data_IF_788662518297
#
_entry.id   IF_788662518297
#
_cell.length_a   1.000
_cell.length_b   1.000
_cell.length_c   1.000
_cell.angle_alpha   90.00
_cell.angle_beta   90.00
_cell.angle_gamma   90.00
#
_symmetry.space_group_name_H-M   'P 1'
#
loop_
_entity.id
_entity.type
_entity.pdbx_description
1 polymer ?
#
# COMPACT_ATOMS: atom_id res chain seq x y z
N UNK A 1 -20.84 -35.72 32.48
CA UNK A 1 -20.73 -36.06 30.66
C UNK A 1 -19.32 -35.35 30.39
N UNK A 2 -18.31 -36.16 30.42
CA UNK A 2 -17.03 -35.31 30.10
C UNK A 2 -17.02 -34.70 28.70
N UNK A 3 -17.61 -33.49 27.95
CA UNK A 3 -17.37 -33.58 26.91
C UNK A 3 -16.20 -33.44 26.07
N UNK A 4 -15.60 -34.76 25.04
CA UNK A 4 -14.39 -34.90 24.69
C UNK A 4 -14.43 -33.64 23.35
N UNK A 5 -13.76 -32.64 23.54
CA UNK A 5 -13.08 -31.98 22.31
C UNK A 5 -12.16 -32.93 21.36
N UNK A 6 -13.18 -33.58 20.42
CA UNK A 6 -12.09 -34.23 19.40
C UNK A 6 -11.26 -33.14 18.99
N UNK A 7 -9.62 -33.42 18.79
CA UNK A 7 -9.25 -32.90 17.89
C UNK A 7 -8.90 -33.51 16.70
N UNK A 8 -9.10 -32.80 15.48
CA UNK A 8 -9.16 -33.36 13.66
C UNK A 8 -8.14 -34.20 13.74
N UNK A 9 -7.98 -34.95 13.52
CA UNK A 9 -6.95 -35.67 12.71
C UNK A 9 -5.94 -34.93 12.04
N UNK A 10 -4.34 -35.15 12.06
CA UNK A 10 -3.55 -34.19 11.12
C UNK A 10 -4.27 -34.76 9.47
N UNK A 11 -4.58 -36.10 8.99
CA UNK A 11 -5.44 -36.27 7.98
C UNK A 11 -6.75 -35.34 7.39
N UNK A 12 -7.94 -35.64 8.57
CA UNK A 12 -8.57 -34.68 8.13
C UNK A 12 -8.68 -33.72 7.76
N UNK A 13 -7.44 -32.63 8.71
CA UNK A 13 -7.30 -31.29 8.18
C UNK A 13 -6.65 -31.11 7.11
N UNK A 14 -5.86 -32.32 6.55
CA UNK A 14 -5.24 -31.63 5.34
C UNK A 14 -6.07 -32.14 4.24
N UNK A 15 -7.12 -33.14 4.24
CA UNK A 15 -8.47 -33.28 3.30
C UNK A 15 -9.51 -32.22 3.19
N UNK A 16 -9.26 -31.31 4.32
CA UNK A 16 -10.07 -30.03 4.79
C UNK A 16 -9.47 -29.24 3.65
N UNK A 17 -7.92 -29.13 3.83
CA UNK A 17 -7.20 -28.04 3.36
C UNK A 17 -7.19 -28.04 1.76
N UNK A 18 -7.24 -29.27 1.47
CA UNK A 18 -7.14 -29.51 0.09
C UNK A 18 -8.27 -29.29 -0.39
N UNK A 19 -9.48 -29.65 -0.06
CA UNK A 19 -10.92 -28.91 -0.43
C UNK A 19 -10.89 -27.74 -0.61
N UNK A 20 -10.25 -26.93 0.48
CA UNK A 20 -10.72 -25.58 -0.04
C UNK A 20 -9.85 -25.16 -0.48
N UNK A 21 -9.03 -25.48 -0.84
CA UNK A 21 -7.68 -24.94 -2.11
C UNK A 21 -8.34 -25.12 -3.30
N UNK A 22 -9.18 -26.01 -3.89
CA UNK A 22 -9.63 -26.92 -4.45
C UNK A 22 -10.87 -26.05 -4.85
N UNK A 23 -11.80 -25.32 -3.93
CA UNK A 23 -12.97 -24.66 -4.29
C UNK A 23 -12.62 -23.04 -4.09
N UNK A 24 -10.94 -22.81 -3.64
CA UNK A 24 -10.89 -21.60 -3.76
C UNK A 24 -10.42 -21.46 -5.13
N UNK A 25 -9.69 -21.95 -5.80
CA UNK A 25 -9.25 -22.29 -6.87
C UNK A 25 -10.32 -21.98 -8.44
N UNK A 26 -11.70 -22.66 -8.03
CA UNK A 26 -12.59 -22.12 -8.76
C UNK A 26 -13.76 -21.42 -8.51
N UNK A 27 -13.47 -20.19 -7.94
CA UNK A 27 -13.97 -18.79 -7.52
C UNK A 27 -14.00 -18.55 -7.96
N UNK A 28 -14.89 -17.71 -8.06
CA UNK A 28 -15.36 -16.11 -9.47
C UNK A 28 -14.49 -15.47 -9.01
N UNK A 29 -13.79 -15.02 -7.66
CA UNK A 29 -13.13 -13.84 -7.49
C UNK A 29 -11.60 -14.41 -7.98
N UNK A 30 -11.17 -15.40 -8.36
CA UNK A 30 -9.57 -15.60 -8.36
C UNK A 30 -8.84 -15.06 -7.46
N UNK A 31 -9.15 -16.04 -6.70
CA UNK A 31 -7.95 -15.65 -5.48
C UNK A 31 -6.95 -15.87 -5.18
N UNK A 32 -6.17 -14.87 -4.78
CA UNK A 32 -4.75 -14.42 -4.77
C UNK A 32 -4.05 -14.63 -3.39
N UNK A 33 -4.73 -14.42 -2.39
CA UNK A 33 -4.37 -14.54 -0.85
C UNK A 33 -4.32 -16.07 -0.41
N UNK A 34 -2.89 -16.06 0.25
CA UNK A 34 -2.49 -17.27 0.84
C UNK A 34 -2.31 -16.82 2.55
N UNK A 35 -2.56 -18.16 3.58
CA UNK A 35 -1.81 -17.75 5.12
C UNK A 35 -0.39 -18.04 4.58
N UNK A 36 -0.02 -16.78 5.33
CA UNK A 36 1.66 -16.69 5.18
C UNK A 36 2.14 -15.75 6.30
N UNK A 37 3.29 -15.92 6.93
CA UNK A 37 3.73 -14.53 7.75
C UNK A 37 4.67 -13.68 6.63
N UNK A 38 4.92 -12.50 7.33
CA UNK A 38 5.81 -11.91 6.53
C UNK A 38 7.48 -11.96 6.51
N UNK A 39 7.89 -11.95 5.64
CA UNK A 39 9.36 -12.23 5.02
C UNK A 39 10.33 -11.87 6.14
N UNK A 40 10.38 -10.72 7.11
CA UNK A 40 10.85 -10.71 8.24
C UNK A 40 10.62 -10.94 9.65
N UNK A 41 9.39 -11.89 9.51
CA UNK A 41 9.29 -12.44 11.02
C UNK A 41 10.33 -13.90 11.04
N UNK A 42 10.67 -14.28 12.55
CA UNK A 42 11.36 -15.25 13.03
C UNK A 42 10.53 -16.46 12.63
N UNK A 43 9.31 -16.71 12.24
CA UNK A 43 8.44 -17.96 11.92
C UNK A 43 9.32 -17.82 10.68
N UNK A 44 9.40 -17.38 9.34
CA UNK A 44 9.87 -17.54 8.42
C UNK A 44 11.40 -17.90 7.74
N UNK A 45 12.10 -17.94 8.64
CA UNK A 45 13.55 -18.79 8.92
C UNK A 45 14.72 -17.89 7.97
N UNK A 46 14.12 -16.40 7.04
CA UNK A 46 14.61 -16.33 5.62
C UNK A 46 16.17 -15.28 6.48
N UNK A 47 16.96 -16.00 5.67
CA UNK A 47 18.73 -15.73 6.04
C UNK A 47 19.55 -14.57 5.15
N UNK A 48 18.56 -14.32 3.83
CA UNK A 48 19.54 -13.31 2.76
C UNK A 48 19.71 -12.10 2.86
N UNK A 49 20.60 -11.50 3.30
CA UNK A 49 20.68 -9.98 3.45
C UNK A 49 21.98 -9.53 2.32
N UNK A 50 22.25 -9.71 1.69
CA UNK A 50 23.42 -9.76 0.56
C UNK A 50 23.33 -8.10 0.32
N UNK A 51 21.79 -7.43 -0.12
CA UNK A 51 21.54 -6.34 -0.86
C UNK A 51 21.77 -5.25 0.10
N UNK A 52 21.38 -5.63 1.55
CA UNK A 52 21.95 -4.88 2.68
C UNK A 52 23.31 -4.66 2.80
N UNK A 53 24.23 -6.08 2.46
CA UNK A 53 25.66 -5.14 2.87
C UNK A 53 25.90 -4.26 1.56
N UNK A 54 25.64 -4.81 0.09
CA UNK A 54 26.12 -3.58 -0.83
C UNK A 54 25.39 -2.05 -0.11
N UNK A 55 24.44 -1.87 0.32
CA UNK A 55 23.83 -0.79 0.91
C UNK A 55 25.23 -0.04 1.84
N UNK A 56 24.67 -0.91 2.52
CA UNK A 56 26.28 -0.82 4.05
C UNK A 56 27.25 -0.10 3.46
N UNK A 57 27.92 -0.59 2.14
CA UNK A 57 29.57 -0.24 1.45
C UNK A 57 29.06 0.72 0.48
N UNK A 58 28.12 1.13 0.36
CA UNK A 58 27.63 2.45 -0.83
C UNK A 58 27.14 3.41 0.27
N UNK A 59 26.66 3.15 2.01
CA UNK A 59 26.38 4.36 2.72
C UNK A 59 27.70 4.82 3.24
N UNK A 60 28.89 3.31 3.41
CA UNK A 60 30.51 3.92 3.66
C UNK A 60 31.27 5.33 3.14
N UNK A 61 30.85 4.74 1.55
CA UNK A 61 31.49 5.61 0.90
C UNK A 61 30.51 6.55 1.04
N UNK A 62 29.52 7.26 1.00
CA UNK A 62 28.44 8.23 1.04
C UNK A 62 28.34 8.90 2.60
N UNK A 63 28.71 7.99 3.65
CA UNK A 63 28.63 8.87 4.94
C UNK A 63 29.95 9.40 5.46
N UNK A 64 29.65 10.92 5.54
CA UNK A 64 30.60 11.18 6.24
C UNK A 64 29.95 11.43 8.00
N UNK A 65 30.63 10.13 8.19
CA UNK A 65 30.52 10.28 10.03
C UNK A 65 30.50 11.57 10.73
N UNK A 66 31.17 12.06 10.11
CA UNK A 66 31.80 13.91 10.97
C UNK A 66 30.54 14.56 10.65
N UNK A 67 29.86 14.17 9.12
CA UNK A 67 28.62 14.96 9.36
C UNK A 67 27.43 14.98 10.80
N UNK A 68 27.78 13.87 10.65
CA UNK A 68 26.36 13.43 12.13
C UNK A 68 27.25 14.04 13.29
N UNK A 69 28.60 13.33 13.22
CA UNK A 69 29.01 14.00 15.10
C UNK A 69 28.54 15.35 14.96
N UNK A 70 28.97 16.29 13.87
CA UNK A 70 29.33 17.69 14.24
C UNK A 70 28.26 18.18 14.42
N UNK A 71 26.65 17.43 13.81
CA UNK A 71 25.26 18.00 13.92
C UNK A 71 24.92 17.53 15.35
N UNK A 72 25.47 16.55 15.94
CA UNK A 72 24.94 16.19 17.30
C UNK A 72 25.58 16.87 18.21
N UNK A 73 27.35 17.61 17.96
CA UNK A 73 27.91 18.75 18.49
C UNK A 73 27.12 19.97 18.58
N UNK A 74 27.26 20.29 17.71
CA UNK A 74 26.62 21.59 17.28
C UNK A 74 25.28 21.99 17.80
N UNK A 75 24.49 21.27 17.62
CA UNK A 75 23.12 21.14 18.16
C UNK A 75 22.45 20.33 19.40
N UNK A 76 22.86 19.66 20.17
CA UNK A 76 22.66 18.74 21.25
C UNK A 76 22.02 17.87 20.27
N UNK A 77 20.99 16.87 21.98
CA UNK A 77 20.26 16.27 21.55
C UNK A 77 18.39 16.87 20.90
N UNK A 78 18.12 17.30 19.83
CA UNK A 78 16.87 18.64 19.77
C UNK A 78 15.23 17.48 19.90
N UNK A 79 15.70 16.15 20.35
CA UNK A 79 14.63 15.17 20.56
C UNK A 79 13.74 15.55 22.18
N UNK A 80 12.42 16.23 21.26
CA UNK A 80 10.95 16.76 22.19
C UNK A 80 9.98 15.59 21.45
N UNK A 81 9.35 14.61 22.28
CA UNK A 81 8.32 13.10 22.06
C UNK A 81 7.18 14.08 21.96
N UNK A 82 7.12 14.96 23.31
CA UNK A 82 5.77 16.17 23.04
C UNK A 82 5.32 17.11 22.29
N UNK A 83 6.69 17.65 21.44
CA UNK A 83 6.08 18.65 20.88
C UNK A 83 5.03 18.22 19.16
N UNK A 84 5.58 17.04 18.73
CA UNK A 84 4.73 16.78 17.76
C UNK A 84 3.48 16.16 17.93
N UNK A 85 3.36 15.59 19.24
CA UNK A 85 1.70 15.37 19.92
C UNK A 85 0.92 16.69 19.87
N UNK A 86 1.88 17.29 20.95
CA UNK A 86 0.85 18.79 20.62
C UNK A 86 1.15 20.00 19.74
N UNK A 87 2.00 19.68 18.58
CA UNK A 87 1.59 20.38 17.16
C UNK A 87 0.30 19.44 16.62
N UNK A 88 -0.07 18.44 16.45
CA UNK A 88 -1.11 17.63 15.68
C UNK A 88 -2.04 17.85 16.26
N UNK A 89 -2.30 17.87 17.51
CA UNK A 89 -3.61 17.97 18.36
C UNK A 89 -4.16 19.16 18.64
N UNK A 90 -3.20 20.27 18.74
CA UNK A 90 -3.78 21.70 19.65
C UNK A 90 -3.84 22.58 17.70
N UNK A 91 -3.58 22.04 16.56
CA UNK A 91 -3.51 22.93 15.23
C UNK A 91 -5.13 22.54 15.05
N UNK A 92 -5.75 23.93 15.53
CA UNK A 92 -6.93 23.68 14.77
C UNK A 92 -7.19 23.63 12.95
N UNK A 93 -6.27 23.49 12.00
CA UNK A 93 -6.15 23.25 10.79
C UNK A 93 -6.06 21.69 10.61
N UNK A 94 -6.06 20.66 11.55
CA UNK A 94 -5.41 19.46 11.66
C UNK A 94 -7.04 18.92 11.67
N UNK A 95 -8.21 19.25 11.82
CA UNK A 95 -9.20 18.56 12.00
C UNK A 95 -10.55 18.76 10.90
N UNK A 96 -10.23 19.30 9.75
CA UNK A 96 -11.16 19.17 8.70
C UNK A 96 -10.80 17.96 7.75
N UNK A 97 -9.23 17.90 7.33
CA UNK A 97 -9.04 16.54 6.79
C UNK A 97 -9.38 15.41 7.32
N UNK A 98 -9.51 15.36 8.85
CA UNK A 98 -9.99 13.96 9.30
C UNK A 98 -11.80 13.91 9.54
N UNK A 99 -12.49 15.17 9.53
CA UNK A 99 -14.05 15.51 9.21
C UNK A 99 -13.60 14.51 7.24
N UNK A 100 -13.32 15.21 6.66
CA UNK A 100 -13.52 15.03 5.45
C UNK A 100 -13.22 13.24 5.30
N UNK A 101 -12.09 12.90 5.99
CA UNK A 101 -11.93 11.08 6.05
C UNK A 101 -13.14 10.15 6.66
N UNK A 102 -13.77 10.66 7.41
CA UNK A 102 -14.65 10.26 8.19
C UNK A 102 -16.09 10.20 7.35
N UNK A 103 -16.43 11.32 6.64
CA UNK A 103 -17.39 11.43 5.58
C UNK A 103 -17.25 10.58 4.63
N UNK A 104 -15.78 10.11 4.37
CA UNK A 104 -15.77 8.92 3.01
C UNK A 104 -16.78 7.39 3.57
N UNK A 105 -17.19 7.20 4.90
CA UNK A 105 -17.89 6.23 4.92
C UNK A 105 -19.39 6.58 4.12
N UNK A 106 -20.05 7.45 3.94
CA UNK A 106 -20.90 7.88 3.42
C UNK A 106 -20.60 7.10 1.69
N UNK A 107 -19.47 7.19 1.15
CA UNK A 107 -19.21 6.77 -0.23
C UNK A 107 -18.91 4.87 0.21
N UNK A 108 -18.57 4.79 1.46
CA UNK A 108 -18.33 3.47 1.19
C UNK A 108 -19.87 2.61 1.30
N UNK A 109 -20.58 3.16 2.01
CA UNK A 109 -22.35 2.80 1.92
C UNK A 109 -23.15 2.76 0.49
N UNK A 110 -22.53 4.08 -0.32
CA UNK A 110 -22.73 4.68 -1.66
C UNK A 110 -22.90 3.04 -2.10
N UNK A 111 -21.21 2.95 -2.51
CA UNK A 111 -20.61 1.68 -3.40
C UNK A 111 -21.48 0.19 -2.71
N UNK A 112 -21.68 0.15 -1.18
CA UNK A 112 -22.69 -1.36 -1.14
C UNK A 112 -24.10 -1.08 -1.74
N UNK A 113 -24.65 0.09 -1.47
CA UNK A 113 -25.88 -0.20 -1.98
C UNK A 113 -25.95 0.16 -3.38
N UNK A 114 -25.19 0.38 -4.08
CA UNK A 114 -25.24 0.20 -5.68
C UNK A 114 -25.12 -1.12 -5.93
N UNK A 115 -23.76 -2.00 -5.10
CA UNK A 115 -23.83 -3.60 -5.53
C UNK A 115 -24.82 -4.46 -5.33
N UNK A 116 -25.87 -3.89 -4.28
CA UNK A 116 -27.00 -4.55 -3.67
C UNK A 116 -28.58 -3.77 -4.74
N UNK A 117 -28.00 -2.92 -5.02
CA UNK A 117 -29.40 -3.12 -6.53
C UNK A 117 -29.12 -3.50 -7.74
N UNK A 118 -27.61 -3.66 -7.86
CA UNK A 118 -27.02 -4.84 -9.46
C UNK A 118 -27.15 -6.06 -8.90
N UNK A 119 -27.58 -6.44 -7.88
CA UNK A 119 -27.62 -7.80 -7.28
C UNK A 119 -28.64 -8.27 -7.11
N UNK A 120 -30.13 -7.43 -7.10
CA UNK A 120 -31.51 -7.52 -6.96
C UNK A 120 -31.68 -7.23 -8.22
N UNK A 121 -31.36 -6.59 -9.26
CA UNK A 121 -31.71 -6.48 -10.88
C UNK A 121 -32.87 -5.16 -10.85
N UNK A 122 -32.73 -4.20 -10.16
CA UNK A 122 -33.30 -3.23 -9.84
C UNK A 122 -33.06 -2.16 -10.47
N UNK A 123 -31.37 -2.17 -10.95
CA UNK A 123 -30.83 -0.79 -11.28
C UNK A 123 -29.96 -1.13 -13.23
N UNK A 124 -30.22 -0.79 -13.89
CA UNK A 124 -29.37 -0.94 -15.21
C UNK A 124 -27.91 -0.82 -15.31
N UNK A 125 -27.21 -1.78 -15.17
CA UNK A 125 -26.13 -2.31 -15.72
C UNK A 125 -25.05 -0.51 -16.06
N UNK A 126 -25.71 0.11 -17.31
CA UNK A 126 -25.07 1.50 -16.97
C UNK A 126 -24.95 2.25 -16.29
N UNK A 127 -26.40 2.94 -15.35
CA UNK A 127 -26.46 3.77 -14.28
C UNK A 127 -25.73 3.43 -13.71
N UNK A 128 -25.65 2.05 -12.95
CA UNK A 128 -24.66 1.38 -11.89
C UNK A 128 -23.56 1.86 -12.26
N UNK A 129 -22.47 1.74 -13.47
CA UNK A 129 -21.48 2.29 -13.70
C UNK A 129 -21.56 3.88 -13.82
N UNK A 130 -22.19 4.65 -14.07
CA UNK A 130 -22.00 5.88 -13.82
C UNK A 130 -22.21 6.44 -12.41
N UNK A 131 -22.76 5.67 -11.44
CA UNK A 131 -22.67 5.68 -10.47
C UNK A 131 -21.79 5.48 -9.54
N UNK A 132 -20.90 4.56 -10.04
CA UNK A 132 -19.86 3.89 -9.36
C UNK A 132 -18.76 5.18 -9.74
N UNK A 133 -18.35 5.54 -10.78
CA UNK A 133 -17.37 6.18 -11.49
C UNK A 133 -17.77 7.43 -10.60
N UNK A 134 -19.24 8.20 -10.19
CA UNK A 134 -19.48 9.17 -9.73
C UNK A 134 -18.54 9.21 -8.61
N UNK A 135 -19.04 8.14 -7.55
CA UNK A 135 -18.67 8.27 -6.44
C UNK A 135 -17.14 7.67 -5.68
N UNK A 136 -16.87 7.31 -7.11
CA UNK A 136 -14.91 7.15 -6.83
C UNK A 136 -14.02 8.22 -7.69
N UNK A 137 -15.33 9.40 -8.43
CA UNK A 137 -14.48 10.90 -8.67
C UNK A 137 -14.25 11.38 -7.77
N UNK A 138 -16.13 10.94 -6.81
CA UNK A 138 -15.99 12.36 -5.56
C UNK A 138 -14.97 11.75 -4.61
N UNK A 139 -14.87 10.54 -4.32
CA UNK A 139 -13.67 9.90 -3.20
C UNK A 139 -12.52 11.11 -3.68
N UNK A 140 -11.80 11.35 -4.74
CA UNK A 140 -10.49 11.42 -4.78
C UNK A 140 -10.05 13.25 -5.06
N UNK A 141 -11.47 13.75 -5.50
CA UNK A 141 -11.67 15.28 -5.62
C UNK A 141 -12.24 16.09 -4.82
N UNK A 142 -13.36 15.72 -3.66
CA UNK A 142 -13.49 16.51 -2.38
C UNK A 142 -12.94 16.34 -1.40
N UNK A 143 -11.54 15.61 -1.04
CA UNK A 143 -10.79 15.82 0.17
C UNK A 143 -9.83 16.91 0.18
N UNK A 144 -9.22 16.64 -1.62
CA UNK A 144 -8.27 17.95 -2.08
C UNK A 144 -9.03 19.43 -2.08
N UNK A 145 -10.33 19.37 -2.32
CA UNK A 145 -10.92 20.51 -2.19
C UNK A 145 -10.88 21.02 -0.88
N UNK A 146 -10.92 20.34 0.06
CA UNK A 146 -11.27 20.37 1.62
C UNK A 146 -9.83 21.50 2.02
N UNK A 147 -8.72 20.35 1.41
CA UNK A 147 -7.68 20.79 1.98
C UNK A 147 -7.37 22.05 1.21
N UNK A 148 -7.24 22.56 -0.03
CA UNK A 148 -7.57 24.07 -0.46
C UNK A 148 -8.49 24.84 0.45
N UNK A 149 -9.61 24.38 0.50
CA UNK A 149 -10.22 25.81 1.15
C UNK A 149 -10.36 26.14 2.58
N UNK A 150 -9.75 25.11 3.25
CA UNK A 150 -9.49 24.91 4.75
C UNK A 150 -8.34 25.49 5.10
N UNK A 151 -7.18 25.56 4.47
CA UNK A 151 -5.46 25.65 4.83
C UNK A 151 -5.21 24.46 5.93
N UNK A 152 -5.56 23.36 5.31
CA UNK A 152 -5.26 22.52 6.44
C UNK A 152 -3.95 22.28 6.35
N UNK A 153 -3.48 21.88 7.72
CA UNK A 153 -1.82 21.21 7.89
C UNK A 153 -1.51 20.31 7.08
N UNK A 154 -0.22 20.31 6.70
CA UNK A 154 -0.30 19.46 5.35
C UNK A 154 0.05 17.95 6.28
N UNK A 155 0.87 17.80 7.50
CA UNK A 155 0.89 16.52 7.91
C UNK A 155 0.15 15.90 7.44
N UNK A 156 -1.64 16.20 8.86
CA UNK A 156 -2.60 16.05 8.72
C UNK A 156 -3.16 15.67 7.51
N UNK A 157 -3.17 16.89 6.39
CA UNK A 157 -3.54 16.62 4.79
C UNK A 157 -2.90 15.04 4.12
N UNK A 158 -1.74 14.86 4.20
CA UNK A 158 -0.94 13.85 3.77
C UNK A 158 -1.57 12.16 4.20
N UNK A 159 -1.52 12.73 5.32
CA UNK A 159 -2.32 11.32 6.08
C UNK A 159 -3.60 11.10 5.77
N UNK A 160 -4.82 11.73 5.68
CA UNK A 160 -5.66 11.57 4.93
C UNK A 160 -6.01 11.64 3.77
N UNK A 161 -5.15 12.07 2.93
CA UNK A 161 -5.17 11.90 1.13
C UNK A 161 -5.14 10.76 1.10
N UNK A 162 -3.62 10.04 2.32
CA UNK A 162 -3.14 8.92 2.28
C UNK A 162 -4.45 7.45 2.52
N UNK A 163 -5.61 7.79 3.84
CA UNK A 163 -6.52 7.03 3.47
C UNK A 163 -7.57 7.04 2.20
N UNK A 164 -7.84 8.35 1.89
CA UNK A 164 -8.39 8.29 0.66
C UNK A 164 -7.95 7.37 -0.56
N UNK A 165 -6.54 7.73 -0.89
CA UNK A 165 -6.58 6.69 -1.90
C UNK A 165 -6.05 5.37 -1.35
N UNK A 166 -5.90 4.69 -0.16
CA UNK A 166 -6.56 3.50 0.15
C UNK A 166 -7.55 3.16 -0.06
N UNK A 167 -8.75 4.04 0.25
CA UNK A 167 -10.14 3.72 -0.17
C UNK A 167 -10.35 3.66 -1.25
N UNK A 168 -9.93 4.51 -2.05
CA UNK A 168 -10.28 4.35 -4.09
C UNK A 168 -9.32 2.80 -4.61
N UNK A 169 -8.39 2.90 -4.07
CA UNK A 169 -8.07 1.64 -4.51
C UNK A 169 -8.95 0.42 -4.11
N UNK A 170 -9.01 0.38 -3.17
CA UNK A 170 -10.03 -0.60 -2.21
C UNK A 170 -11.57 -0.68 -2.94
N UNK A 171 -11.95 0.10 -3.23
CA UNK A 171 -13.30 0.29 -3.44
C UNK A 171 -13.30 -0.36 -4.84
N UNK A 172 -12.39 0.30 -5.96
CA UNK A 172 -12.21 -0.26 -7.37
C UNK A 172 -12.04 -1.69 -7.52
N UNK A 173 -10.94 -2.18 -6.49
CA UNK A 173 -10.95 -3.61 -6.44
C UNK A 173 -12.49 -4.33 -5.92
N UNK A 174 -13.46 -3.57 -5.04
CA UNK A 174 -14.48 -4.51 -4.48
C UNK A 174 -15.63 -4.26 -5.59
N UNK A 175 -16.00 -3.06 -6.30
CA UNK A 175 -16.97 -3.26 -7.56
C UNK A 175 -16.42 -3.77 -8.91
N UNK A 176 -14.87 -3.86 -9.16
CA UNK A 176 -14.50 -5.09 -9.74
C UNK A 176 -14.57 -6.37 -10.08
N UNK A 177 -14.06 -6.77 -8.46
CA UNK A 177 -14.43 -8.23 -8.20
C UNK A 177 -16.09 -8.98 -8.19
N UNK A 178 -17.10 -8.11 -7.56
CA UNK A 178 -18.50 -8.06 -7.69
C UNK A 178 -18.83 -8.42 -8.75
N UNK A 179 -18.17 -7.38 -9.99
CA UNK A 179 -19.11 -7.07 -11.26
C UNK A 179 -18.47 -8.80 -12.04
N UNK A 180 -17.43 -9.35 -11.48
CA UNK A 180 -16.86 -10.87 -12.41
C UNK A 180 -17.72 -11.78 -11.58
N UNK A 181 -17.77 -11.67 -10.16
CA UNK A 181 -18.63 -12.75 -9.31
C UNK A 181 -20.36 -12.40 -10.45
N UNK A 182 -21.05 -11.18 -10.53
CA UNK A 182 -21.78 -11.22 -11.49
C UNK A 182 -22.22 -11.88 -13.00
N UNK A 183 -20.91 -11.73 -13.73
CA UNK A 183 -20.78 -12.22 -14.91
C UNK A 183 -20.61 -13.31 -15.26
N UNK A 184 -20.05 -14.58 -14.05
CA UNK A 184 -20.07 -15.48 -13.57
C UNK A 184 -21.59 -16.17 -13.73
N UNK A 185 -22.10 -15.69 -12.51
CA UNK A 185 -23.16 -15.88 -12.33
C UNK A 185 -24.46 -15.89 -13.64
N UNK A 186 -24.50 -14.73 -14.36
CA UNK A 186 -25.19 -14.58 -15.55
C UNK A 186 -24.84 -15.88 -16.39
N UNK A 187 -23.55 -15.70 -16.59
CA UNK A 187 -23.29 -16.97 -17.55
C UNK A 187 -23.49 -18.67 -17.41
N UNK A 188 -23.79 -18.73 -15.77
CA UNK A 188 -24.08 -19.92 -15.27
C UNK A 188 -25.16 -20.43 -15.91
N UNK A 189 -26.20 -19.45 -15.47
CA UNK A 189 -27.71 -18.91 -15.75
C UNK A 189 -28.18 -19.62 -17.20
N UNK A 190 -27.45 -18.76 -18.10
CA UNK A 190 -27.52 -19.22 -19.07
C UNK A 190 -27.31 -20.56 -19.61
N UNK A 191 -26.02 -21.09 -19.07
CA UNK A 191 -25.57 -22.97 -19.52
C UNK A 191 -26.92 -23.50 -18.81
N UNK A 192 -27.63 -23.61 -17.97
CA UNK A 192 -28.53 -24.14 -17.70
C UNK A 192 -29.76 -24.01 -18.15
N UNK A 193 -29.71 -22.91 -18.59
CA UNK A 193 -30.73 -22.59 -19.23
C UNK A 193 -30.91 -23.52 -21.31
N UNK A 194 -29.55 -23.44 -21.50
CA UNK A 194 -29.38 -24.49 -22.53
C UNK A 194 -29.34 -25.54 -22.23
N UNK A 195 -28.72 -25.87 -21.45
CA UNK A 195 -28.83 -27.66 -20.67
C UNK A 195 -30.05 -28.58 -20.70
N UNK A 196 -30.68 -27.48 -20.69
CA UNK A 196 -31.90 -27.73 -19.75
C UNK A 196 -33.11 -28.19 -21.66
N UNK A 197 -32.77 -27.65 -22.34
CA UNK A 197 -33.22 -27.49 -23.66
C UNK A 197 -32.75 -29.19 -24.68
N UNK A 198 -32.02 -30.09 -24.15
CA UNK A 198 -31.45 -31.11 -24.30
C UNK A 198 -30.90 -32.40 -23.33
N UNK A 199 -31.67 -33.30 -22.85
CA UNK A 199 -31.88 -34.23 -21.92
C UNK A 199 -31.86 -33.88 -20.59
N UNK A 200 -33.23 -34.24 -19.97
CA UNK A 200 -33.80 -34.47 -18.33
C UNK A 200 -32.16 -35.53 -17.89
N UNK A 201 -31.32 -35.06 -17.64
CA UNK A 201 -30.20 -35.58 -16.42
C UNK A 201 -30.15 -34.37 -15.11
N UNK A 202 -31.12 -34.99 -13.83
CA UNK A 202 -30.80 -34.41 -12.50
C UNK A 202 -29.43 -34.77 -12.48
N UNK A 203 -28.77 -33.77 -13.06
CA UNK A 203 -27.27 -33.86 -11.99
C UNK A 203 -27.78 -32.81 -10.40
N UNK A 204 -27.90 -33.59 -9.52
CA UNK A 204 -28.20 -33.32 -8.44
C UNK A 204 -27.02 -32.31 -8.07
N UNK A 205 -27.10 -30.72 -7.64
CA UNK A 205 -25.88 -29.49 -7.84
C UNK A 205 -25.22 -31.02 -6.40
N UNK A 206 -24.01 -30.76 -6.79
CA UNK A 206 -23.02 -31.31 -5.27
C UNK A 206 -22.95 -29.95 -4.18
N UNK A 207 -24.00 -29.40 -3.83
CA UNK A 207 -24.35 -29.42 -1.81
C UNK A 207 -23.27 -30.62 -1.57
N UNK A 208 -22.05 -30.47 -1.23
CA UNK A 208 -21.64 -31.29 -0.23
C UNK A 208 -22.35 -31.08 1.33
N UNK A 209 -23.38 -31.83 1.66
CA UNK A 209 -23.73 -32.26 2.64
C UNK A 209 -23.35 -33.03 3.33
N UNK A 210 -21.92 -33.56 3.12
CA UNK A 210 -21.74 -34.85 3.90
C UNK A 210 -21.91 -34.13 5.22
N UNK A 211 -22.55 -35.28 6.14
CA UNK A 211 -22.80 -35.77 7.03
C UNK A 211 -21.70 -35.43 7.72
N UNK A 212 -20.73 -34.48 8.73
CA UNK A 212 -20.13 -34.07 10.07
C UNK A 212 -19.92 -32.72 9.71
N UNK A 213 -20.22 -32.29 11.10
CA UNK A 213 -20.34 -30.67 10.82
C UNK A 213 -18.69 -29.92 10.85
N UNK A 214 -18.78 -29.07 10.32
CA UNK A 214 -17.36 -28.41 10.39
C UNK A 214 -16.45 -28.49 9.16
N UNK A 215 -16.99 -27.83 8.07
CA UNK A 215 -16.65 -27.68 6.70
C UNK A 215 -16.89 -25.83 6.86
N UNK A 216 -16.38 -24.73 6.86
CA UNK A 216 -16.44 -23.51 6.78
C UNK A 216 -17.07 -23.27 5.97
N UNK A 217 -18.24 -22.56 6.19
CA UNK A 217 -19.23 -21.71 5.26
C UNK A 217 -18.76 -20.73 4.50
N UNK A 218 -17.96 -21.23 2.89
CA UNK A 218 -17.98 -20.32 1.33
C UNK A 218 -18.93 -19.30 1.11
N UNK A 219 -18.62 -17.87 1.47
CA UNK A 219 -19.23 -16.93 0.87
C UNK A 219 -19.80 -17.15 -0.33
N UNK A 220 -21.30 -17.05 -0.76
CA UNK A 220 -20.69 -16.99 -2.07
C UNK A 220 -21.97 -15.93 -2.52
N UNK A 221 -21.30 -14.89 -3.97
CA UNK A 221 -22.03 -13.89 -4.48
C UNK A 221 -23.47 -14.07 -4.34
N UNK A 222 -24.70 -13.60 -3.96
CA UNK A 222 -24.40 -11.97 -3.39
C UNK A 222 -24.69 -11.73 -1.78
N UNK A 223 -24.25 -13.35 -1.15
CA UNK A 223 -24.57 -13.05 0.19
C UNK A 223 -23.51 -12.27 0.71
N UNK A 224 -22.30 -12.01 0.24
CA UNK A 224 -20.86 -11.26 0.89
C UNK A 224 -21.66 -9.52 0.51
N UNK A 225 -23.09 -9.33 -0.07
CA UNK A 225 -23.00 -7.68 0.01
C UNK A 225 -23.72 -7.36 1.18
N UNK A 226 -23.16 -7.60 2.58
CA UNK A 226 -23.23 -7.44 3.86
C UNK A 226 -22.52 -6.05 4.33
N UNK A 227 -23.26 -5.23 5.47
CA UNK A 227 -22.15 -4.07 6.10
C UNK A 227 -20.93 -5.06 6.91
N UNK A 228 -21.23 -6.04 7.17
CA UNK A 228 -19.86 -6.45 8.12
C UNK A 228 -18.60 -7.10 7.31
N UNK A 229 -18.80 -7.91 5.54
CA UNK A 229 -18.12 -7.80 5.36
C UNK A 229 -16.93 -6.85 4.11
N UNK A 230 -17.97 -5.54 4.10
CA UNK A 230 -17.58 -4.55 3.32
C UNK A 230 -16.32 -4.00 4.27
N UNK A 231 -17.18 -3.39 5.53
CA UNK A 231 -15.95 -2.61 6.41
C UNK A 231 -15.27 -4.04 6.92
N UNK A 232 -14.51 -5.13 7.09
CA UNK A 232 -13.93 -6.06 7.37
C UNK A 232 -13.08 -5.58 6.41
N UNK A 233 -13.36 -5.81 4.95
CA UNK A 233 -12.73 -5.39 3.81
C UNK A 233 -11.72 -3.65 3.98
N UNK A 234 -12.45 -3.02 4.67
CA UNK A 234 -12.06 -1.52 4.46
C UNK A 234 -10.36 -1.49 5.33
N UNK A 235 -10.82 -2.33 6.42
CA UNK A 235 -9.73 -2.18 7.58
C UNK A 235 -8.66 -3.13 7.48
N UNK A 236 -8.87 -4.52 6.48
CA UNK A 236 -7.70 -5.37 6.40
C UNK A 236 -6.54 -4.77 5.28
N UNK A 237 -5.42 -4.99 5.81
CA UNK A 237 -4.14 -4.56 5.24
C UNK A 237 -3.65 -5.19 4.19
N UNK A 238 -4.91 -5.14 2.70
CA UNK A 238 -4.75 -5.37 1.29
C UNK A 238 -5.49 -4.29 0.80
N UNK A 239 -5.25 -4.30 -0.09
CA UNK A 239 -6.17 -3.49 -1.48
C UNK A 239 -6.93 -4.29 -2.55
N UNK A 240 -6.48 -5.62 -2.57
CA UNK A 240 -7.37 -6.27 -3.31
C UNK A 240 -8.07 -6.98 -2.71
N UNK A 241 -10.02 -6.92 -3.03
CA UNK A 241 -11.30 -7.72 -2.66
C UNK A 241 -10.82 -9.28 -3.14
N UNK A 242 -11.88 -10.04 -1.87
CA UNK A 242 -11.82 -11.42 -1.72
C UNK A 242 -13.23 -11.34 -1.23
N UNK A 243 -13.69 -12.89 -1.83
CA UNK A 243 -15.16 -12.64 -1.01
C UNK A 243 -14.48 -13.29 0.45
N UNK A 244 -13.90 -14.44 0.30
CA UNK A 244 -13.21 -15.41 1.45
C UNK A 244 -11.94 -15.42 1.83
N UNK A 245 -11.49 -14.19 2.30
CA UNK A 245 -9.79 -14.04 2.97
C UNK A 245 -9.59 -15.16 3.97
N UNK A 246 -8.27 -15.28 3.69
CA UNK A 246 -7.33 -16.19 4.51
C UNK A 246 -7.31 -15.73 5.70
N UNK A 247 -8.09 -17.00 6.98
CA UNK A 247 -7.99 -16.22 8.36
C UNK A 247 -7.27 -16.96 9.03
N UNK A 248 -6.37 -16.58 10.22
CA UNK A 248 -5.83 -17.05 11.43
C UNK A 248 -6.91 -17.42 12.07
N UNK A 249 -6.68 -18.76 12.87
CA UNK A 249 -7.32 -19.12 13.82
C UNK A 249 -7.70 -18.55 15.25
N UNK A 250 -6.18 -17.71 15.56
CA UNK A 250 -6.62 -16.99 16.49
C UNK A 250 -5.69 -16.05 16.47
N UNK A 251 -5.95 -14.94 17.59
CA UNK A 251 -4.92 -13.74 18.26
C UNK A 251 -3.86 -14.07 18.83
N UNK A 252 -2.66 -14.22 18.34
CA UNK A 252 -1.64 -14.47 19.13
C UNK A 252 -1.34 -12.83 19.67
N UNK A 253 -1.68 -12.94 20.75
CA UNK A 253 -1.57 -11.36 21.99
C UNK A 253 -0.28 -11.27 22.31
N UNK A 254 0.74 -12.32 22.65
CA UNK A 254 2.07 -11.82 22.50
C UNK A 254 2.92 -10.94 21.07
N UNK A 255 2.31 -11.97 20.31
CA UNK A 255 3.20 -11.32 18.94
C UNK A 255 2.31 -10.14 18.65
N UNK A 256 0.76 -9.32 18.56
CA UNK A 256 0.66 -8.14 18.54
C UNK A 256 0.74 -7.20 19.67
N UNK A 257 1.09 -7.50 21.09
CA UNK A 257 1.98 -6.60 21.75
C UNK A 257 2.97 -6.19 21.12
N UNK A 258 3.68 -7.03 20.78
CA UNK A 258 5.20 -6.70 20.42
C UNK A 258 5.37 -5.99 19.37
N UNK A 259 4.38 -6.25 18.13
CA UNK A 259 4.46 -5.64 16.52
C UNK A 259 3.89 -4.41 17.01
N UNK A 260 2.71 -3.82 17.99
CA UNK A 260 2.32 -2.79 18.42
C UNK A 260 3.37 -1.70 19.33
N UNK A 261 4.09 -1.87 20.19
CA UNK A 261 5.03 -1.52 21.17
C UNK A 261 6.11 -1.12 19.73
N UNK A 262 6.39 -2.09 19.25
CA UNK A 262 8.08 -2.15 18.25
C UNK A 262 7.07 -0.79 16.83
N UNK A 263 5.95 -0.75 16.93
CA UNK A 263 5.38 0.49 15.52
C UNK A 263 5.57 1.88 16.84
N UNK A 264 5.41 1.75 18.03
CA UNK A 264 5.02 2.67 18.66
C UNK A 264 6.59 3.60 18.61
N UNK A 265 7.47 2.37 19.14
CA UNK A 265 8.69 2.73 19.55
C UNK A 265 9.79 3.47 18.16
N UNK A 266 9.20 2.43 16.95
CA UNK A 266 9.73 3.40 15.60
C UNK A 266 9.88 4.26 15.08
N UNK A 267 8.14 4.85 15.28
CA UNK A 267 7.67 5.95 14.52
C UNK A 267 8.42 7.18 15.86
N UNK A 268 8.65 6.71 17.31
CA UNK A 268 9.14 7.67 17.51
C UNK A 268 10.96 8.36 17.42
N UNK A 269 11.23 7.20 17.19
CA UNK A 269 12.74 7.14 16.48
C UNK A 269 12.99 7.88 15.03
N UNK A 270 11.65 7.64 14.12
CA UNK A 270 11.62 8.07 12.88
C UNK A 270 11.68 9.86 13.41
N UNK A 271 10.78 10.08 14.00
CA UNK A 271 10.46 11.64 14.23
C UNK A 271 11.73 12.12 14.94
N UNK A 272 12.32 11.59 15.73
CA UNK A 272 13.35 11.96 16.57
C UNK A 272 14.88 12.09 15.44
N UNK A 273 15.20 11.17 14.65
CA UNK A 273 15.88 11.29 13.33
C UNK A 273 15.50 12.56 12.35
N UNK A 274 13.98 12.50 12.26
CA UNK A 274 13.82 13.59 11.69
C UNK A 274 14.28 14.84 11.85
N UNK A 275 13.54 15.25 13.49
CA UNK A 275 14.56 16.34 14.27
C UNK A 275 15.73 16.52 14.65
N UNK A 276 16.67 15.21 14.77
CA UNK A 276 18.08 15.71 14.33
C UNK A 276 18.68 15.80 13.24
N UNK A 277 18.21 15.60 12.33
CA UNK A 277 19.24 15.31 11.41
C UNK A 277 18.39 16.07 10.07
N UNK A 278 17.39 15.65 9.79
CA UNK A 278 16.44 17.05 8.27
C UNK A 278 16.80 18.22 9.00
N UNK A 279 16.05 18.34 10.37
CA UNK A 279 15.18 19.77 10.99
C UNK A 279 16.66 20.81 10.44
N UNK A 280 17.85 20.08 11.41
CA UNK A 280 18.85 21.56 10.81
C UNK A 280 19.84 21.66 9.58
N UNK A 281 19.39 20.81 8.98
CA UNK A 281 20.24 20.82 7.71
C UNK A 281 19.25 21.68 6.65
N UNK A 282 17.92 21.75 7.05
CA UNK A 282 16.93 22.70 6.23
C UNK A 282 16.91 24.01 6.40
N UNK A 283 17.23 24.24 8.11
CA UNK A 283 17.23 25.48 8.88
C UNK A 283 18.64 26.27 8.15
N UNK A 284 19.73 25.38 7.94
CA UNK A 284 20.60 26.50 7.48
C UNK A 284 21.11 26.43 6.03
N UNK A 285 19.50 25.90 5.58
CA UNK A 285 19.46 26.45 4.13
C UNK A 285 18.47 27.19 3.57
N UNK A 286 19.37 28.91 3.23
CA UNK A 286 18.64 30.03 3.29
C UNK A 286 18.05 30.44 1.84
N UNK A 287 18.09 29.58 0.70
CA UNK A 287 17.37 29.47 0.12
C UNK A 287 16.72 28.28 -0.93
N UNK A 288 15.43 28.32 -1.39
CA UNK A 288 14.47 27.47 -2.08
C UNK A 288 15.46 26.55 -3.01
N UNK A 289 15.47 24.98 -3.28
CA UNK A 289 16.19 24.91 -4.30
C UNK A 289 15.89 25.24 -5.74
N UNK A 290 14.65 25.81 -6.11
CA UNK A 290 14.48 26.51 -7.31
C UNK A 290 15.41 28.07 -7.97
N UNK A 291 15.71 28.42 -6.58
CA UNK A 291 17.03 29.21 -6.56
C UNK A 291 18.19 29.37 -6.48
N UNK A 292 18.89 27.93 -6.23
CA UNK A 292 20.22 27.62 -5.73
C UNK A 292 20.97 27.37 -7.29
N UNK A 293 22.20 27.57 -7.26
CA UNK A 293 22.66 26.82 -8.17
C UNK A 293 23.08 25.50 -8.25
N UNK A 294 23.14 24.95 -9.54
CA UNK A 294 23.36 23.44 -9.67
C UNK A 294 24.27 22.80 -8.65
N UNK A 295 25.75 23.33 -8.51
CA UNK A 295 26.46 22.24 -7.53
C UNK A 295 25.97 22.63 -6.36
N UNK A 296 25.73 23.36 -5.90
CA UNK A 296 25.23 24.30 -4.16
C UNK A 296 24.08 23.08 -4.08
N UNK A 297 23.14 23.12 -5.24
CA UNK A 297 21.81 22.11 -4.80
C UNK A 297 22.12 20.91 -4.97
N UNK A 298 23.39 19.97 -5.52
CA UNK A 298 23.68 18.75 -5.50
C UNK A 298 24.90 18.67 -4.15
N UNK A 299 25.78 19.69 -4.01
CA UNK A 299 26.08 19.53 -2.46
C UNK A 299 25.24 19.08 -1.26
N UNK A 300 24.35 19.97 -1.63
CA UNK A 300 22.75 19.91 -0.63
C UNK A 300 22.14 19.09 -0.43
N UNK A 301 21.81 18.29 -1.22
CA UNK A 301 21.10 17.04 -1.62
C UNK A 301 21.72 15.69 -1.13
N UNK A 302 23.65 15.62 -1.36
CA UNK A 302 24.01 14.73 -1.47
C UNK A 302 24.08 14.87 0.40
N UNK A 303 24.34 15.65 1.21
CA UNK A 303 23.99 15.54 2.61
C UNK A 303 22.89 15.39 2.97
N UNK A 304 21.71 15.42 2.60
CA UNK A 304 20.09 14.88 2.98
C UNK A 304 19.99 13.73 2.57
N UNK A 305 20.82 13.13 1.32
CA UNK A 305 20.30 11.72 1.48
C UNK A 305 20.65 10.28 2.05
N UNK A 306 21.83 10.65 3.15
CA UNK A 306 22.12 9.72 4.00
C UNK A 306 20.94 9.51 5.10
N UNK A 307 20.82 10.72 5.61
CA UNK A 307 19.81 10.72 6.83
C UNK A 307 18.44 10.23 6.19
N UNK A 308 17.66 11.04 4.84
CA UNK A 308 16.71 10.49 4.27
C UNK A 308 16.74 9.33 3.95
N UNK A 309 17.38 8.34 3.33
CA UNK A 309 17.45 7.17 2.86
C UNK A 309 17.46 6.05 4.10
N UNK A 310 17.96 6.50 5.25
CA UNK A 310 17.70 5.45 6.63
C UNK A 310 16.49 5.77 7.24
N UNK A 311 16.16 7.38 7.37
CA UNK A 311 14.58 7.16 7.26
C UNK A 311 13.65 6.70 6.46
N UNK A 312 13.82 6.54 5.69
CA UNK A 312 12.85 5.90 4.55
C UNK A 312 12.87 4.49 4.81
N UNK A 313 13.74 3.71 5.44
CA UNK A 313 14.49 2.44 5.63
C UNK A 313 13.85 1.96 6.89
N UNK A 314 13.45 2.68 7.98
CA UNK A 314 12.95 2.94 8.83
C UNK A 314 11.39 3.11 8.97
N UNK A 315 10.88 3.92 7.86
CA UNK A 315 9.53 4.09 7.73
C UNK A 315 9.06 2.97 7.07
N UNK A 316 10.19 1.92 5.98
CA UNK A 316 9.04 0.76 5.31
C UNK A 316 8.97 -0.08 6.74
N UNK A 317 9.95 -0.55 7.49
CA UNK A 317 9.52 -1.32 8.16
C UNK A 317 8.29 -1.05 9.45
N UNK A 318 8.43 0.05 9.39
CA UNK A 318 7.98 0.31 10.65
C UNK A 318 6.05 0.56 10.21
N UNK A 319 5.78 0.83 8.93
CA UNK A 319 4.51 0.53 8.15
C UNK A 319 4.41 -0.81 7.85
N UNK A 320 5.36 -1.20 6.77
CA UNK A 320 4.83 -2.38 6.12
C UNK A 320 5.02 -3.99 6.98
N UNK A 321 5.58 -3.94 7.84
CA UNK A 321 6.39 -4.91 8.64
C UNK A 321 5.53 -4.69 10.50
N UNK A 322 5.59 -3.21 11.00
CA UNK A 322 5.19 -3.52 12.39
C UNK A 322 3.99 -3.12 12.57
N UNK A 323 3.59 -2.03 11.69
CA UNK A 323 1.95 -1.82 11.38
C UNK A 323 0.57 -2.45 11.13
N UNK A 324 1.36 -3.15 9.42
CA UNK A 324 0.59 -3.68 8.62
C UNK A 324 0.57 -5.31 9.40
N UNK A 325 1.40 -5.94 10.36
CA UNK A 325 1.59 -6.59 11.13
C UNK A 325 0.30 -7.03 12.08
N UNK A 326 0.27 -5.85 12.81
CA UNK A 326 -0.49 -5.24 13.88
C UNK A 326 -1.98 -5.49 13.32
N UNK A 327 -2.49 -4.67 12.70
CA UNK A 327 -3.22 -4.45 12.10
C UNK A 327 -4.34 -6.32 11.38
N UNK A 328 -3.10 -6.51 10.60
CA UNK A 328 -3.65 -8.34 10.09
C UNK A 328 -3.54 -8.83 11.18
N UNK A 329 -2.87 -8.96 12.83
CA UNK A 329 -3.22 -9.71 13.83
C UNK A 329 -4.52 -9.36 14.56
N UNK A 330 -4.69 -8.29 14.38
CA UNK A 330 -5.99 -7.70 15.46
C UNK A 330 -7.31 -8.10 14.53
N UNK A 331 -7.46 -8.05 12.88
CA UNK A 331 -8.46 -8.74 12.31
C UNK A 331 -7.95 -9.64 11.99
N UNK A 332 -7.54 -10.59 12.19
CA UNK A 332 -6.99 -12.10 12.27
C UNK A 332 -7.30 -12.49 10.52
N UNK A 333 -6.49 -11.54 10.12
CA UNK A 333 -6.29 -11.78 8.26
C UNK A 333 -4.48 -12.96 8.26
N UNK A 334 -4.76 -13.49 7.51
CA UNK A 334 -3.60 -14.61 7.56
C UNK A 334 -2.32 -14.61 6.36
N UNK A 335 -2.70 -13.43 4.92
CA UNK A 335 -1.92 -13.37 4.24
C UNK A 335 -1.23 -12.20 4.39
N UNK A 336 0.06 -12.37 5.19
CA UNK A 336 1.31 -11.24 5.72
C UNK A 336 2.29 -11.08 4.45
N UNK A 337 2.02 -11.04 3.62
CA UNK A 337 3.22 -10.93 2.56
C UNK A 337 2.27 -9.69 2.02
N UNK A 338 3.24 -8.87 2.49
CA UNK A 338 3.02 -7.39 2.17
C UNK A 338 4.37 -6.99 1.84
N UNK A 339 5.58 -7.41 1.40
CA UNK A 339 6.83 -7.56 1.05
C UNK A 339 7.65 -8.86 0.84
N UNK A 340 8.41 -8.10 0.04
CA UNK A 340 9.54 -9.65 -0.22
C UNK A 340 10.98 -9.01 -0.44
N UNK A 341 11.95 -9.98 -0.51
CA UNK A 341 13.13 -9.62 -0.68
C UNK A 341 13.56 -8.81 -1.36
N UNK A 342 12.95 -6.87 -1.62
CA UNK A 342 13.22 -5.87 -2.34
C UNK A 342 14.81 -5.05 -2.50
N UNK A 343 15.26 -5.64 -1.08
CA UNK A 343 16.31 -4.98 -1.10
C UNK A 343 17.76 -6.00 -1.59
N UNK A 344 17.76 -7.31 -2.30
CA UNK A 344 18.40 -8.54 -2.87
C UNK A 344 18.19 -8.45 -4.40
N UNK A 345 16.83 -6.80 -4.81
CA UNK A 345 16.85 -6.62 -6.04
C UNK A 345 18.26 -6.21 -6.71
N UNK A 346 18.58 -6.81 -8.15
CA UNK A 346 19.31 -7.10 -9.13
C UNK A 346 18.97 -5.82 -9.95
N UNK A 347 17.30 -5.70 -10.42
CA UNK A 347 16.86 -4.52 -11.25
C UNK A 347 15.64 -4.16 -10.33
N UNK A 348 15.45 -2.79 -11.37
CA UNK A 348 14.38 -2.01 -10.79
C UNK A 348 13.12 -2.63 -11.25
N UNK A 349 12.53 -3.25 -11.86
CA UNK A 349 11.77 -4.07 -12.35
C UNK A 349 11.51 -4.99 -11.15
N UNK A 350 11.93 -5.67 -10.72
CA UNK A 350 12.00 -6.82 -9.22
C UNK A 350 11.51 -5.78 -8.33
N UNK A 351 12.76 -4.65 -7.87
CA UNK A 351 12.51 -3.70 -7.02
C UNK A 351 10.70 -3.57 -6.97
N UNK A 352 10.41 -2.86 -7.78
CA UNK A 352 9.04 -2.35 -7.88
C UNK A 352 7.92 -3.26 -7.49
N UNK A 353 8.20 -4.61 -8.02
CA UNK A 353 7.19 -5.64 -7.50
C UNK A 353 7.20 -6.18 -6.20
N UNK A 354 8.25 -5.79 -5.87
CA UNK A 354 8.43 -6.42 -4.21
C UNK A 354 8.77 -5.77 -3.15
N UNK A 355 8.88 -4.11 -3.20
CA UNK A 355 8.24 -3.76 -1.84
C UNK A 355 7.31 -3.17 -1.47
N UNK A 356 6.25 -3.73 -2.03
CA UNK A 356 4.63 -3.21 -2.08
C UNK A 356 3.93 -4.03 -2.27
N UNK A 357 3.73 -5.40 -1.74
CA UNK A 357 2.92 -6.25 -2.49
C UNK A 357 1.64 -5.59 -2.68
N UNK A 358 0.66 -5.33 -1.82
CA UNK A 358 -0.58 -4.89 -1.77
C UNK A 358 -0.95 -3.96 -2.59
N UNK A 359 -0.20 -2.99 -3.32
CA UNK A 359 -0.39 -2.07 -4.28
C UNK A 359 0.30 -2.94 -5.37
N UNK A 360 1.27 -3.38 -6.07
CA UNK A 360 1.81 -4.13 -7.25
C UNK A 360 0.68 -5.41 -7.54
N UNK A 361 -0.31 -6.45 -6.33
CA UNK A 361 -0.95 -6.99 -6.88
C UNK A 361 -1.95 -6.37 -6.93
N UNK A 362 -2.57 -5.44 -6.51
CA UNK A 362 -3.63 -4.27 -7.11
C UNK A 362 -3.26 -3.75 -8.65
N UNK A 363 -2.72 -3.35 -9.20
CA UNK A 363 -1.83 -3.10 -10.26
C UNK A 363 -2.06 -4.05 -11.19
N UNK A 364 -1.64 -5.51 -11.12
CA UNK A 364 -1.70 -6.41 -11.72
C UNK A 364 -2.72 -6.85 -11.90
N UNK A 365 -3.83 -7.19 -10.98
CA UNK A 365 -5.14 -7.64 -10.93
C UNK A 365 -6.12 -6.75 -11.43
N UNK A 366 -5.90 -5.12 -11.50
CA UNK A 366 -7.40 -4.62 -11.64
C UNK A 366 -6.61 -3.63 -12.52
N UNK A 367 -5.44 -3.70 -12.95
CA UNK A 367 -4.60 -2.73 -14.06
C UNK A 367 -4.42 -3.45 -15.29
N UNK A 368 -3.33 -3.73 -14.95
CA UNK A 368 -2.56 -4.62 -16.02
C UNK A 368 -3.19 -5.65 -16.55
N UNK A 369 -4.13 -6.60 -15.97
CA UNK A 369 -4.14 -7.77 -16.81
C UNK A 369 -5.77 -7.64 -17.73
N UNK A 370 -6.47 -6.28 -16.80
CA UNK A 370 -7.81 -6.31 -17.63
C UNK A 370 -7.42 -5.57 -18.99
N UNK A 371 -6.20 -4.38 -19.31
CA UNK A 371 -5.33 -3.52 -20.19
C UNK A 371 -5.30 -4.44 -21.09
N UNK A 372 -4.43 -5.41 -20.77
CA UNK A 372 -3.64 -6.64 -21.47
C UNK A 372 -4.94 -7.42 -22.09
N UNK A 373 -5.99 -8.16 -21.27
CA UNK A 373 -7.22 -8.68 -22.13
C UNK A 373 -8.19 -7.59 -23.11
N UNK A 374 -7.96 -6.25 -23.03
CA UNK A 374 -8.57 -5.47 -23.71
C UNK A 374 -7.73 -5.21 -24.94
N UNK A 375 -6.93 -6.44 -25.08
CA UNK A 375 -5.86 -6.00 -26.67
C UNK A 375 -4.85 -4.90 -26.50
N UNK A 376 -4.65 -4.32 -25.46
CA UNK A 376 -2.90 -3.53 -25.42
C UNK A 376 -2.16 -4.00 -25.09
N UNK A 377 -0.98 -3.46 -26.03
CA UNK A 377 0.30 -4.47 -25.96
C UNK A 377 1.29 -4.22 -24.33
N UNK A 378 1.81 -5.61 -23.89
CA UNK A 378 2.39 -5.60 -22.30
C UNK A 378 2.93 -4.65 -22.22
N UNK A 379 3.78 -3.11 -22.80
CA UNK A 379 4.81 -2.16 -22.83
C UNK A 379 3.89 -0.90 -22.23
N UNK A 380 2.54 -0.93 -23.13
CA UNK A 380 1.75 0.16 -23.09
C UNK A 380 1.14 -0.11 -21.68
N UNK A 381 0.62 -0.91 -22.02
CA UNK A 381 0.12 -1.52 -20.05
C UNK A 381 0.87 -1.27 -19.10
N UNK A 382 2.13 -1.32 -19.30
CA UNK A 382 3.25 -1.08 -18.56
C UNK A 382 3.40 0.12 -17.96
N UNK A 383 3.25 1.18 -18.95
CA UNK A 383 3.45 2.51 -19.28
C UNK A 383 2.37 3.24 -18.63
N UNK A 384 1.35 2.60 -18.41
CA UNK A 384 -0.12 2.80 -18.07
C UNK A 384 -0.31 2.90 -16.45
N UNK A 385 0.55 1.73 -15.72
CA UNK A 385 0.60 1.12 -14.60
C UNK A 385 1.34 2.27 -14.06
N UNK A 386 2.52 2.83 -14.66
CA UNK A 386 3.19 3.90 -14.07
C UNK A 386 3.21 5.31 -13.89
N UNK A 387 2.16 5.69 -15.28
CA UNK A 387 1.75 7.26 -15.25
C UNK A 387 0.72 6.87 -14.23
N UNK A 388 -0.10 5.51 -13.53
CA UNK A 388 -0.79 5.70 -12.68
C UNK A 388 -0.55 6.23 -11.00
N UNK A 389 0.52 5.64 -11.32
CA UNK A 389 1.35 4.95 -10.28
C UNK A 389 2.21 6.86 -9.60
N UNK A 390 2.65 7.40 -11.06
CA UNK A 390 3.32 8.64 -10.33
C UNK A 390 2.18 9.67 -10.58
N UNK A 391 1.05 9.64 -10.80
CA UNK A 391 -0.19 10.81 -10.64
C UNK A 391 -0.29 10.49 -9.05
N UNK A 392 -0.58 9.31 -8.22
CA UNK A 392 -1.14 8.98 -6.64
C UNK A 392 0.20 9.71 -6.32
N UNK A 393 1.63 9.72 -6.29
CA UNK A 393 3.12 10.16 -5.82
C UNK A 393 2.76 11.85 -6.02
N UNK A 394 2.59 12.11 -6.88
CA UNK A 394 2.13 13.56 -6.70
C UNK A 394 0.76 14.17 -6.15
N UNK A 395 -0.39 13.69 -6.24
CA UNK A 395 -1.24 13.76 -5.67
C UNK A 395 -1.13 13.57 -4.14
N UNK A 396 -0.87 12.66 -3.67
CA UNK A 396 0.02 12.47 -2.05
C UNK A 396 0.96 13.94 -1.33
N UNK A 397 1.97 14.16 -2.60
CA UNK A 397 2.89 15.27 -2.09
C UNK A 397 2.64 16.75 -2.39
N UNK A 398 1.82 16.51 -3.32
CA UNK A 398 1.76 18.16 -4.19
C UNK A 398 0.40 18.71 -3.92
N UNK A 399 -0.52 18.19 -3.56
CA UNK A 399 -2.09 18.67 -2.57
C UNK A 399 -2.04 18.92 -1.11
N UNK A 400 -1.14 18.15 -0.39
CA UNK A 400 -0.91 18.53 1.25
C UNK A 400 -0.17 19.67 1.22
N UNK A 401 0.97 19.75 0.52
CA UNK A 401 2.16 20.91 0.45
C UNK A 401 1.15 22.16 -0.57
N UNK A 402 0.75 22.28 -1.32
CA UNK A 402 -0.13 23.01 -2.18
C UNK A 402 1.03 23.23 -2.79
N UNK A 403 1.62 22.60 -3.62
CA UNK A 403 3.08 22.70 -4.29
C UNK A 403 3.09 21.81 -5.35
N UNK A 404 2.64 22.68 -6.87
CA UNK A 404 2.90 21.37 -7.93
C UNK A 404 3.80 22.03 -8.87
N UNK A 405 5.11 21.17 -8.81
CA UNK A 405 5.91 21.43 -9.11
C UNK A 405 6.16 20.18 -10.14
N UNK A 406 5.48 19.06 -9.91
CA UNK A 406 5.69 17.74 -10.83
C UNK A 406 7.02 17.00 -10.88
N UNK A 407 7.71 17.20 -9.85
CA UNK A 407 9.01 16.67 -9.48
C UNK A 407 8.79 15.01 -9.16
N UNK A 408 8.21 14.75 -8.38
CA UNK A 408 7.57 13.37 -8.14
C UNK A 408 6.69 12.76 -9.36
N UNK A 409 6.39 13.26 -10.19
CA UNK A 409 5.64 12.51 -10.90
C UNK A 409 7.14 12.48 -12.20
N UNK A 410 7.77 13.23 -12.50
CA UNK A 410 8.74 13.38 -13.36
C UNK A 410 9.99 11.96 -13.16
N UNK A 411 10.12 12.29 -11.46
CA UNK A 411 11.05 11.10 -11.01
C UNK A 411 9.91 9.82 -11.35
N UNK A 412 8.98 9.57 -10.93
CA UNK A 412 8.53 8.33 -11.34
C UNK A 412 8.69 7.81 -12.47
N UNK A 413 8.46 8.29 -13.88
CA UNK A 413 8.51 8.40 -14.88
C UNK A 413 9.92 8.25 -15.49
N UNK A 414 10.96 8.75 -14.83
CA UNK A 414 12.49 8.93 -15.03
C UNK A 414 12.77 7.22 -14.51
N UNK A 415 12.28 6.43 -13.92
CA UNK A 415 12.60 5.47 -13.34
C UNK A 415 12.57 4.12 -14.88
N UNK A 416 11.54 4.37 -15.58
CA UNK A 416 10.99 4.02 -16.96
C UNK A 416 12.43 3.10 -18.08
N UNK A 417 12.70 4.38 -18.52
CA UNK A 417 14.43 4.84 -19.17
C UNK A 417 15.52 4.30 -18.43
N UNK A 418 15.43 4.52 -16.95
CA UNK A 418 16.56 4.21 -16.21
C UNK A 418 16.13 2.52 -16.14
N UNK A 419 15.27 2.32 -15.61
CA UNK A 419 15.44 0.45 -15.80
C UNK A 419 15.68 -0.24 -16.76
N UNK A 420 14.85 0.69 -18.14
CA UNK A 420 15.90 0.08 -19.50
C UNK A 420 16.94 -0.24 -19.62
N UNK A 421 17.68 1.18 -19.14
CA UNK A 421 19.40 1.30 -19.00
C UNK A 421 19.96 -0.04 -18.44
N UNK A 422 19.53 0.24 -17.14
CA UNK A 422 19.83 -0.66 -16.08
C UNK A 422 20.11 -2.14 -16.54
N UNK A 423 18.94 -2.67 -17.43
CA UNK A 423 18.62 -4.06 -17.41
C UNK A 423 19.19 -4.45 -19.08
N UNK A 424 19.98 -3.24 -19.40
CA UNK A 424 20.36 -3.65 -20.80
C UNK A 424 21.82 -3.60 -20.44
N UNK A 425 22.43 -3.01 -19.59
CA UNK A 425 23.66 -3.00 -19.19
C UNK A 425 24.41 -4.19 -18.41
N UNK A 426 23.20 -4.23 -16.92
CA UNK A 426 23.84 -5.35 -16.02
C UNK A 426 23.42 -6.72 -15.99
N UNK A 427 22.37 -6.85 -16.69
CA UNK A 427 21.74 -7.65 -16.74
C UNK A 427 21.70 -9.27 -17.04
N UNK A 428 21.95 -10.34 -15.93
CA UNK A 428 22.91 -11.53 -15.87
C UNK A 428 24.44 -11.47 -16.04
N UNK A 429 25.29 -10.68 -16.30
CA UNK A 429 26.40 -10.14 -16.56
C UNK A 429 26.88 -9.84 -15.23
N UNK A 430 26.30 -8.67 -14.28
CA UNK A 430 26.80 -8.54 -12.96
C UNK A 430 25.47 -8.32 -11.98
N UNK A 431 24.92 -9.00 -11.39
CA UNK A 431 23.91 -9.04 -10.26
C UNK A 431 24.30 -8.26 -9.04
N UNK A 432 25.35 -7.86 -8.59
CA UNK A 432 26.13 -6.98 -7.74
C UNK A 432 25.87 -5.69 -8.05
N UNK A 433 26.26 -5.19 -9.16
CA UNK A 433 26.39 -3.80 -9.98
C UNK A 433 24.89 -3.71 -10.11
N UNK A 434 24.04 -4.63 -10.46
CA UNK A 434 22.60 -4.38 -10.63
C UNK A 434 21.50 -3.72 -9.59
N UNK A 435 22.32 -4.36 -8.48
CA UNK A 435 21.90 -4.01 -7.03
C UNK A 435 22.44 -2.81 -6.44
N UNK A 436 23.71 -2.70 -6.60
CA UNK A 436 24.07 -1.23 -6.36
C UNK A 436 23.38 -0.41 -7.12
N UNK A 437 22.89 -0.51 -8.30
CA UNK A 437 22.62 0.79 -9.17
C UNK A 437 20.91 0.85 -8.76
N UNK A 438 19.83 -0.19 -8.53
CA UNK A 438 18.99 0.13 -7.40
C UNK A 438 19.09 0.47 -6.34
N UNK A 439 20.17 0.26 -5.24
CA UNK A 439 20.45 1.30 -4.27
C UNK A 439 20.91 2.52 -4.39
N UNK A 440 21.49 2.92 -5.60
CA UNK A 440 21.66 4.35 -5.77
C UNK A 440 20.67 5.13 -6.32
N UNK A 441 19.94 4.25 -7.24
CA UNK A 441 18.44 4.96 -7.52
C UNK A 441 17.42 4.80 -6.36
N UNK A 442 17.03 4.74 -5.31
CA UNK A 442 16.76 4.27 -3.96
C UNK A 442 17.36 5.85 -3.34
N UNK A 443 18.64 6.30 -3.33
CA UNK A 443 19.13 6.91 -2.53
C UNK A 443 18.91 8.24 -3.10
N UNK A 444 19.27 8.90 -4.64
CA UNK A 444 19.14 9.71 -5.11
C UNK A 444 18.06 10.41 -5.81
N UNK A 445 17.23 9.01 -5.75
CA UNK A 445 15.92 9.43 -7.03
C UNK A 445 14.60 9.33 -6.00
N UNK A 446 13.29 8.81 -6.44
CA UNK A 446 11.96 8.86 -5.61
C UNK A 446 12.22 9.68 -4.20
N UNK A 447 12.61 8.87 -3.31
CA UNK A 447 12.83 9.81 -2.07
C UNK A 447 13.49 10.32 -1.77
N UNK A 448 14.40 11.38 -2.40
CA UNK A 448 14.95 12.64 -2.62
C UNK A 448 13.98 13.87 -3.26
N UNK A 449 13.33 13.37 -4.21
CA UNK A 449 12.62 14.21 -4.82
C UNK A 449 11.64 14.69 -3.63
N UNK A 450 10.97 13.87 -2.96
CA UNK A 450 10.08 13.71 -2.42
C UNK A 450 10.59 14.66 -1.09
N UNK A 451 11.71 14.80 -0.80
CA UNK A 451 12.22 15.77 0.38
C UNK A 451 12.13 17.13 -0.15
N UNK A 452 12.68 17.28 -1.14
CA UNK A 452 13.04 18.62 -2.15
C UNK A 452 11.61 19.52 -1.98
N UNK A 453 10.01 18.47 -2.47
CA UNK A 453 8.94 19.58 -1.68
C UNK A 453 9.31 19.52 -0.08
N UNK A 454 9.22 19.11 0.47
CA UNK A 454 9.23 19.33 2.08
C UNK A 454 10.39 20.42 2.33
N UNK A 455 11.42 20.60 1.58
CA UNK A 455 12.92 21.65 2.15
C UNK A 455 11.94 23.19 1.63
N UNK A 456 11.25 23.07 0.03
CA UNK A 456 11.06 24.38 -0.41
C UNK A 456 9.53 25.05 0.25
N UNK A 457 8.38 24.17 0.89
CA UNK A 457 7.69 24.07 1.83
C UNK A 457 7.93 24.97 3.12
N UNK A 458 9.07 23.94 3.66
CA UNK A 458 9.42 24.87 4.98
C UNK A 458 9.95 26.08 4.73
N UNK A 459 10.72 26.40 3.96
CA UNK A 459 11.74 27.34 3.52
C UNK A 459 10.37 28.98 3.27
N UNK A 460 9.55 28.50 2.12
CA UNK A 460 8.62 29.59 2.06
C UNK A 460 7.77 29.63 3.07
N UNK A 461 7.51 28.86 4.25
CA UNK A 461 6.53 29.33 5.41
C UNK A 461 7.46 29.55 6.28
N UNK A 462 8.92 29.00 6.22
CA UNK A 462 9.56 29.71 7.68
C UNK A 462 10.93 30.05 7.87
N UNK A 463 11.26 30.27 6.17
CA UNK A 463 12.32 30.78 6.19
C UNK A 463 12.37 32.14 6.12
N UNK A 464 11.59 33.06 5.76
CA UNK A 464 11.50 34.54 6.18
C UNK A 464 11.24 35.40 7.52
N UNK A 465 10.49 34.35 8.14
CA UNK A 465 10.26 34.75 9.59
C UNK A 465 11.33 35.25 10.58
N UNK A 466 13.00 34.61 9.90
CA UNK A 466 13.63 35.17 10.61
C UNK A 466 14.70 36.52 9.96
N UNK A 467 14.45 36.78 9.05
CA UNK A 467 15.64 37.73 8.44
C UNK A 467 14.49 39.03 8.78
N UNK A 468 13.85 39.17 9.54
CA UNK A 468 13.37 40.48 10.33
C UNK A 468 13.61 40.21 11.95
#
# INVERSE_FOLDING_TARGET
GVRIRRTLSLANALQIQEYEAKERRLAPDSPIHKPCDSLFSSSRGWTNYRGLFNFCIILLVLSNSRVALENLLKYGILVDPGKWVRYLLLDPRVWPPVYATLGLNLCILCSLATEKFLATGQLPEGVARNMQVLNLSSILLIPPVVVFVWDCNPVASSLALGCVTVLFLKLVSYHMVNLWCRQQRASRKHHRRRSSSGSGQITQGVNGRTTNGHMAKFVIYPDNLNLYDIYYFIFVPTLCYELNFPRSSRIRKRFLFRRFLESLLLLQLILALAQQWIVPIMENSLKPFQEMNFPAMLERLLKLAVPNILIWLLAFYWFFHSTLNTFAELLRFADREFYRDWWNADTVQYFWQNWNIPVHRWCLRHLYKPLVAAGMSKTLACIMVFLLSAFFHEYLVSVPLKMFRVWAFLGMLAQVPFAFVIDNIFRNRYNNLGNMAVWISLIIGQPLAILMYYHDYYIINYGTSRTL
#
